data_IF_619849164919
#
_entry.id   IF_619849164919
#
_cell.length_a   1.000
_cell.length_b   1.000
_cell.length_c   1.000
_cell.angle_alpha   90.00
_cell.angle_beta   90.00
_cell.angle_gamma   90.00
#
_symmetry.space_group_name_H-M   'P 1'
#
loop_
_entity.id
_entity.type
_entity.pdbx_description
1 polymer ?
#
# COMPACT_ATOMS: atom_id res chain seq x y z
N UNK A 1 9.58 -1.45 -24.15
CA UNK A 1 10.52 -1.64 -23.44
C UNK A 1 11.41 -3.11 -23.48
N UNK A 2 10.22 -4.12 -23.22
CA UNK A 2 11.41 -5.89 -23.40
C UNK A 2 11.61 -6.10 -24.31
N UNK A 3 10.69 -5.66 -25.38
CA UNK A 3 11.47 -5.72 -26.97
C UNK A 3 12.47 -5.23 -27.17
N UNK A 4 12.36 -4.24 -26.93
CA UNK A 4 13.78 -2.46 -27.20
C UNK A 4 15.18 -3.45 -26.22
N UNK A 5 14.79 -3.80 -24.95
CA UNK A 5 16.16 -4.15 -24.37
C UNK A 5 16.54 -5.67 -24.19
N UNK A 6 15.85 -6.66 -24.94
CA UNK A 6 15.81 -7.73 -25.87
C UNK A 6 15.70 -8.57 -23.89
N UNK A 7 14.25 -9.48 -24.36
CA UNK A 7 13.89 -10.44 -23.53
C UNK A 7 15.00 -10.89 -22.59
N UNK A 8 15.90 -11.70 -23.39
CA UNK A 8 16.87 -12.24 -22.22
C UNK A 8 17.53 -11.73 -21.68
N UNK A 9 17.68 -10.29 -21.59
CA UNK A 9 18.31 -9.19 -20.80
C UNK A 9 17.79 -8.87 -19.53
N UNK A 10 16.47 -8.89 -19.32
CA UNK A 10 15.57 -8.80 -18.69
C UNK A 10 15.08 -10.28 -17.66
N UNK A 11 15.55 -10.25 -16.15
CA UNK A 11 15.10 -11.00 -15.76
C UNK A 11 13.99 -10.64 -14.67
N UNK A 12 13.41 -10.09 -14.51
CA UNK A 12 11.99 -9.71 -13.46
C UNK A 12 11.30 -7.99 -14.21
N UNK A 13 9.91 -8.14 -13.80
CA UNK A 13 9.33 -7.16 -13.56
C UNK A 13 8.87 -6.83 -12.27
N UNK A 14 9.72 -6.41 -11.19
CA UNK A 14 9.14 -5.69 -9.79
C UNK A 14 7.36 -4.65 -9.63
N UNK A 15 7.04 -4.26 -9.16
CA UNK A 15 5.68 -3.29 -8.61
C UNK A 15 5.43 -3.57 -7.50
N UNK A 16 4.85 -2.32 -6.65
CA UNK A 16 3.82 -2.41 -5.97
C UNK A 16 2.27 -2.58 -6.52
N UNK A 17 1.65 -3.83 -5.62
CA UNK A 17 0.24 -3.95 -6.21
C UNK A 17 -0.99 -2.43 -6.06
N UNK A 18 -0.69 -1.69 -5.15
CA UNK A 18 -0.87 -0.41 -5.09
C UNK A 18 0.20 0.18 -4.18
N UNK A 19 0.54 1.33 -5.72
CA UNK A 19 1.52 2.18 -5.22
C UNK A 19 1.58 3.25 -3.98
N UNK A 20 2.18 2.76 -3.02
CA UNK A 20 1.91 3.49 -2.07
C UNK A 20 2.27 5.23 -1.91
N UNK A 21 3.58 5.51 -2.13
CA UNK A 21 4.72 6.40 -2.42
C UNK A 21 3.68 7.41 -3.53
N UNK A 22 2.89 6.98 -4.24
CA UNK A 22 2.60 7.39 -5.78
C UNK A 22 0.93 7.81 -5.07
N UNK A 23 0.76 8.09 -4.06
CA UNK A 23 -0.69 8.39 -3.58
C UNK A 23 -2.22 7.49 -3.45
N UNK A 24 -1.47 6.35 -2.94
CA UNK A 24 -1.76 4.87 -3.11
C UNK A 24 -3.37 4.64 -4.47
N UNK A 25 -2.14 4.78 -5.02
CA UNK A 25 -2.60 4.26 -6.61
C UNK A 25 -3.33 3.03 -6.71
N UNK A 26 -4.06 2.59 -7.09
CA UNK A 26 -4.64 1.48 -7.35
C UNK A 26 -5.23 0.96 -8.53
N UNK A 27 -4.31 -0.12 -9.46
CA UNK A 27 -4.84 -0.38 -11.17
C UNK A 27 -5.74 -0.94 -10.99
N UNK A 28 -6.38 -1.50 -11.97
CA UNK A 28 -7.42 -2.18 -12.22
C UNK A 28 -7.11 -3.61 -12.18
N UNK A 29 -7.88 -4.98 -11.99
CA UNK A 29 -7.38 -6.01 -12.15
C UNK A 29 -6.77 -6.78 -13.45
N UNK A 30 -7.59 -5.69 -14.61
CA UNK A 30 -6.81 -6.07 -16.25
C UNK A 30 -5.62 -5.53 -16.27
N UNK A 31 -5.28 -5.00 -15.56
CA UNK A 31 -3.56 -4.11 -15.48
C UNK A 31 -2.84 -5.41 -15.07
N UNK A 32 -3.45 -6.37 -13.87
CA UNK A 32 -2.68 -7.33 -13.56
C UNK A 32 -2.21 -8.43 -14.39
N UNK A 33 -3.73 -9.32 -14.99
CA UNK A 33 -4.01 -9.87 -15.83
C UNK A 33 -2.81 -9.33 -17.21
N UNK A 34 -2.83 -8.66 -17.71
CA UNK A 34 -1.91 -8.13 -18.93
C UNK A 34 -0.03 -8.56 -18.58
N UNK A 35 0.10 -7.57 -17.15
CA UNK A 35 1.19 -7.43 -16.76
C UNK A 35 1.75 -9.22 -16.50
N UNK A 36 0.69 -10.13 -16.00
CA UNK A 36 0.83 -11.15 -16.31
C UNK A 36 1.46 -11.98 -17.53
N UNK A 37 0.29 -11.85 -18.38
CA UNK A 37 0.35 -12.40 -19.98
C UNK A 37 1.70 -11.67 -20.57
N UNK A 38 2.63 -10.66 -20.33
CA UNK A 38 3.54 -10.28 -21.07
C UNK A 38 4.87 -11.06 -20.11
N UNK A 39 5.00 -11.16 -18.82
CA UNK A 39 5.97 -11.95 -17.82
C UNK A 39 5.73 -12.97 -18.35
N UNK A 40 5.00 -13.82 -18.79
CA UNK A 40 5.02 -15.11 -19.41
C UNK A 40 5.46 -15.23 -20.27
N UNK A 41 4.74 -14.46 -21.41
CA UNK A 41 5.02 -14.13 -22.84
C UNK A 41 6.93 -14.30 -23.18
N UNK A 42 7.24 -13.40 -21.92
CA UNK A 42 8.87 -12.85 -22.60
C UNK A 42 9.58 -13.40 -21.30
N UNK A 43 9.36 -14.70 -20.60
CA UNK A 43 9.71 -15.02 -19.59
C UNK A 43 10.54 -14.60 -18.32
N UNK A 44 9.89 -13.31 -17.94
CA UNK A 44 10.39 -12.21 -17.17
C UNK A 44 9.47 -13.12 -15.84
N UNK A 45 10.24 -12.83 -14.90
CA UNK A 45 9.82 -12.91 -13.50
C UNK A 45 8.74 -11.76 -12.80
N UNK A 46 7.30 -12.27 -12.15
CA UNK A 46 6.99 -11.22 -12.02
C UNK A 46 6.83 -11.05 -10.37
N UNK A 47 7.38 -9.84 -9.51
CA UNK A 47 7.52 -9.54 -8.63
C UNK A 47 6.80 -8.85 -7.83
N UNK A 48 5.41 -8.99 -6.69
CA UNK A 48 4.85 -8.15 -6.17
C UNK A 48 6.06 -7.67 -4.69
N UNK A 49 6.28 -6.70 -4.64
CA UNK A 49 6.28 -5.86 -3.72
C UNK A 49 4.70 -5.54 -2.70
N UNK A 50 4.94 -6.26 -1.64
CA UNK A 50 4.04 -6.44 -0.93
C UNK A 50 4.08 -6.03 0.79
N UNK A 51 4.86 -5.33 0.68
CA UNK A 51 5.66 -4.63 2.12
C UNK A 51 4.60 -3.70 2.94
N UNK A 52 3.83 -3.16 1.87
CA UNK A 52 2.78 -2.25 2.58
C UNK A 52 1.82 -2.65 2.01
N UNK A 53 1.13 -3.32 1.25
CA UNK A 53 -0.07 -4.32 0.73
C UNK A 53 -0.45 -4.98 1.17
N UNK A 54 0.44 -6.25 1.44
CA UNK A 54 0.24 -7.61 2.64
C UNK A 54 -0.16 -7.55 4.04
N UNK A 55 -0.36 -8.31 4.87
CA UNK A 55 -0.74 -8.75 6.08
C UNK A 55 -2.23 -7.43 6.11
N UNK A 56 -3.20 -8.20 5.46
CA UNK A 56 -4.53 -7.47 5.50
C UNK A 56 -5.04 -6.57 4.95
N UNK A 57 -3.70 -5.48 4.91
CA UNK A 57 -3.93 -4.03 4.91
C UNK A 57 -4.65 -3.54 3.05
N UNK A 58 -5.05 -4.62 2.14
CA UNK A 58 -6.08 -4.53 1.23
C UNK A 58 -7.40 -5.06 1.29
N UNK A 59 -7.75 -5.67 2.42
CA UNK A 59 -9.30 -6.27 3.01
C UNK A 59 -8.88 -8.05 2.43
N UNK A 60 -8.00 -8.44 2.27
CA UNK A 60 -7.17 -10.11 1.74
C UNK A 60 -5.67 -9.68 2.75
N UNK A 61 -5.43 -11.12 2.87
CA UNK A 61 -4.10 -11.09 2.99
C UNK A 61 -2.74 -10.57 2.35
N UNK A 62 -3.17 -10.57 1.14
CA UNK A 62 -2.29 -10.02 0.18
C UNK A 62 -2.82 -9.39 -1.29
N UNK A 63 -2.73 -8.37 -1.47
CA UNK A 63 -3.10 -7.85 -3.03
C UNK A 63 -2.71 -8.93 -3.61
N UNK A 64 -2.17 -9.90 -3.90
CA UNK A 64 -2.14 -11.11 -4.93
C UNK A 64 -3.70 -11.76 -5.26
N UNK A 65 -4.07 -12.04 -4.11
CA UNK A 65 -5.89 -12.09 -3.64
C UNK A 65 -6.55 -11.22 -4.22
N UNK A 66 -6.54 -9.86 -4.09
CA UNK A 66 -6.98 -8.97 -3.77
C UNK A 66 -7.41 -8.79 -5.86
N UNK A 67 -6.66 -9.04 -5.86
CA UNK A 67 -6.48 -8.67 -7.73
C UNK A 67 -6.45 -10.11 -8.64
N UNK A 68 -6.57 -11.45 -7.70
CA UNK A 68 -6.85 -12.47 -8.48
C UNK A 68 -5.74 -13.16 -9.39
N UNK A 69 -4.11 -12.24 -9.20
CA UNK A 69 -2.79 -12.76 -9.92
C UNK A 69 -2.01 -13.38 -8.99
N UNK A 70 -1.72 -14.32 -8.83
CA UNK A 70 -0.31 -14.61 -8.41
C UNK A 70 0.93 -14.22 -8.98
N UNK A 71 2.14 -13.73 -8.21
CA UNK A 71 3.27 -13.27 -9.18
C UNK A 71 4.11 -14.91 -8.82
N UNK A 72 5.47 -14.57 -9.40
CA UNK A 72 6.55 -15.59 -9.10
C UNK A 72 6.81 -15.96 -7.84
N UNK A 73 7.39 -14.24 -7.42
CA UNK A 73 7.94 -13.74 -5.76
C UNK A 73 6.70 -12.90 -5.22
N UNK A 74 7.13 -13.02 -4.17
CA UNK A 74 6.50 -12.10 -3.07
C UNK A 74 7.23 -11.37 -1.91
N UNK A 75 7.19 -10.42 -1.82
CA UNK A 75 8.10 -9.39 -0.93
C UNK A 75 7.05 -9.11 0.28
N UNK A 76 7.00 -9.58 1.38
CA UNK A 76 6.76 -9.25 2.38
C UNK A 76 7.40 -8.61 4.21
N UNK A 77 6.84 -7.40 4.64
CA UNK A 77 6.87 -6.71 5.72
C UNK A 77 6.00 -6.10 6.66
N UNK A 78 6.97 -4.93 7.63
CA UNK A 78 5.96 -3.81 8.00
C UNK A 78 5.23 -4.88 8.82
N UNK A 79 3.68 -4.84 8.53
CA UNK A 79 2.30 -5.95 8.80
C UNK A 79 2.79 -7.36 9.81
N UNK A 80 4.01 -7.48 8.93
CA UNK A 80 3.98 -9.72 8.99
C UNK A 80 4.39 -9.81 10.59
N UNK A 81 5.18 -8.46 11.15
CA UNK A 81 5.57 -8.46 12.43
C UNK A 81 4.67 -7.39 13.69
N UNK A 82 3.94 -6.73 12.96
CA UNK A 82 2.87 -5.96 13.55
C UNK A 82 3.91 -4.18 14.00
N UNK A 83 5.47 -4.27 13.73
CA UNK A 83 6.28 -3.29 14.17
C UNK A 83 6.87 -4.19 15.16
N UNK A 84 6.74 -4.80 16.08
CA UNK A 84 7.17 -5.36 17.29
C UNK A 84 8.29 -5.79 16.93
N UNK A 85 9.17 -6.34 15.93
CA UNK A 85 10.36 -6.73 15.52
C UNK A 85 10.86 -7.03 14.09
N UNK A 86 11.87 -6.58 13.72
CA UNK A 86 12.43 -6.18 12.50
C UNK A 86 12.14 -7.71 11.81
N UNK A 87 11.19 -7.72 11.06
CA UNK A 87 11.31 -9.46 9.91
C UNK A 87 10.33 -8.66 8.65
N UNK A 88 11.03 -9.63 7.66
CA UNK A 88 10.59 -9.57 6.17
C UNK A 88 10.75 -11.05 6.02
N UNK A 89 9.89 -11.30 4.63
CA UNK A 89 10.09 -13.05 4.23
C UNK A 89 9.73 -12.75 2.57
N UNK A 90 10.36 -13.31 1.81
CA UNK A 90 10.38 -13.73 0.58
C UNK A 90 9.74 -15.00 0.53
N UNK A 91 8.55 -14.92 -0.42
CA UNK A 91 7.70 -15.83 -0.87
C UNK A 91 7.96 -16.46 -2.39
N UNK A 92 8.30 -17.16 -2.94
CA UNK A 92 8.92 -17.89 -3.88
C UNK A 92 7.95 -19.27 -4.41
N UNK A 93 7.57 -19.06 -5.52
CA UNK A 93 6.45 -20.13 -6.16
C UNK A 93 7.62 -21.30 -6.09
N UNK A 94 6.58 -22.68 -5.67
CA UNK A 94 7.33 -23.91 -5.97
C UNK A 94 8.21 -24.69 -7.16
N UNK A 95 7.66 -23.96 -8.43
CA UNK A 95 8.28 -24.35 -9.54
C UNK A 95 9.95 -23.44 -9.73
N UNK A 96 9.93 -22.21 -9.20
CA UNK A 96 11.56 -21.46 -8.95
C UNK A 96 12.02 -22.16 -7.73
N UNK A 97 11.21 -22.27 -6.72
CA UNK A 97 12.55 -22.97 -5.45
C UNK A 97 13.00 -24.03 -5.89
N UNK A 98 12.28 -25.07 -6.69
CA UNK A 98 12.63 -26.23 -6.63
C UNK A 98 14.06 -26.46 -7.85
N UNK A 99 13.42 -25.88 -8.93
CA UNK A 99 14.32 -25.68 -10.27
C UNK A 99 15.51 -24.65 -10.41
N UNK A 100 15.50 -23.85 -9.84
CA UNK A 100 16.02 -22.26 -9.66
C UNK A 100 16.98 -22.22 -8.65
N UNK A 101 16.57 -22.68 -7.18
CA UNK A 101 17.10 -22.21 -6.28
C UNK A 101 17.80 -23.57 -5.65
N UNK A 102 17.97 -24.69 -6.11
CA UNK A 102 18.33 -26.44 -5.67
C UNK A 102 18.81 -26.88 -6.65
N UNK A 103 18.66 -26.69 -8.05
CA UNK A 103 19.13 -27.49 -9.02
C UNK A 103 18.68 -28.93 -9.08
N UNK A 104 19.28 -29.81 -9.98
CA UNK A 104 19.63 -31.19 -9.80
C UNK A 104 21.44 -31.25 -8.28
N UNK A 105 21.67 -32.26 -8.42
CA UNK A 105 22.85 -32.52 -7.27
C UNK A 105 24.26 -32.57 -7.98
N UNK A 106 24.13 -32.34 -9.54
CA UNK A 106 25.62 -32.42 -10.47
C UNK A 106 25.61 -30.89 -10.78
N UNK A 107 24.54 -29.64 -10.64
CA UNK A 107 24.64 -28.36 -11.19
C UNK A 107 25.25 -27.71 -10.15
N UNK A 108 24.91 -28.37 -9.06
CA UNK A 108 26.18 -27.26 -8.08
C UNK A 108 25.46 -25.93 -7.82
N UNK A 109 24.11 -25.96 -8.17
CA UNK A 109 23.43 -24.53 -7.57
C UNK A 109 23.43 -24.67 -6.31
N UNK A 110 23.61 -23.50 -6.07
CA UNK A 110 23.67 -22.60 -4.31
C UNK A 110 22.49 -21.78 -4.12
N UNK A 111 21.44 -21.71 -3.08
CA UNK A 111 20.85 -20.95 -2.98
C UNK A 111 21.95 -19.64 -2.07
N UNK A 112 22.48 -19.06 -2.55
CA UNK A 112 23.65 -18.02 -1.90
C UNK A 112 23.01 -16.53 -1.18
N UNK A 113 21.77 -16.89 -0.60
CA UNK A 113 21.30 -16.05 0.10
C UNK A 113 20.83 -15.72 1.44
N UNK A 114 21.02 -14.65 2.06
CA UNK A 114 20.82 -14.90 3.67
C UNK A 114 21.68 -13.59 4.61
N UNK A 115 21.41 -13.42 5.58
CA UNK A 115 21.58 -12.07 6.69
C UNK A 115 21.96 -12.67 7.74
N UNK A 116 22.95 -12.35 8.70
CA UNK A 116 23.38 -13.03 9.78
C UNK A 116 22.27 -12.93 11.09
N UNK A 117 21.39 -11.81 10.77
CA UNK A 117 19.79 -12.14 11.45
C UNK A 117 18.49 -13.16 10.74
N UNK A 118 18.95 -13.78 10.23
CA UNK A 118 17.79 -14.58 9.02
C UNK A 118 17.38 -15.23 9.95
N UNK A 119 16.29 -16.00 10.28
CA UNK A 119 15.01 -16.59 11.02
C UNK A 119 15.61 -16.16 12.40
N UNK A 120 15.66 -15.08 12.65
CA UNK A 120 15.59 -14.32 14.07
C UNK A 120 14.84 -15.46 14.76
N UNK A 121 14.62 -16.12 16.05
CA UNK A 121 13.76 -16.66 16.45
C UNK A 121 12.71 -16.15 17.44
N UNK A 122 13.19 -14.75 17.70
CA UNK A 122 12.73 -13.58 18.38
C UNK A 122 11.30 -12.56 17.30
N UNK A 123 12.32 -12.41 15.95
CA UNK A 123 11.26 -11.35 15.01
C UNK A 123 10.41 -12.63 14.55
N UNK A 124 10.40 -14.10 14.23
CA UNK A 124 10.01 -15.07 13.68
C UNK A 124 8.49 -15.57 15.07
N UNK A 125 9.14 -15.80 16.12
CA UNK A 125 7.81 -15.75 16.84
C UNK A 125 6.76 -14.65 17.19
N UNK A 126 7.42 -13.10 16.98
CA UNK A 126 6.46 -12.05 16.57
C UNK A 126 5.72 -11.93 15.70
N UNK A 127 6.08 -12.79 14.70
CA UNK A 127 5.44 -12.70 13.48
C UNK A 127 4.09 -13.81 13.04
N UNK A 128 4.08 -14.30 13.91
CA UNK A 128 3.53 -16.00 14.44
C UNK A 128 1.97 -15.53 15.38
N UNK A 129 2.75 -14.90 16.33
CA UNK A 129 1.72 -14.10 17.41
C UNK A 129 1.35 -12.90 17.04
N UNK A 130 1.19 -12.73 15.74
CA UNK A 130 0.50 -11.27 14.89
C UNK A 130 -0.22 -11.94 13.87
N UNK A 131 0.36 -12.81 13.17
CA UNK A 131 -0.50 -13.62 12.30
C UNK A 131 -1.71 -14.38 13.04
N UNK A 132 -1.58 -15.01 14.51
CA UNK A 132 -2.43 -15.23 15.23
C UNK A 132 -3.56 -14.47 15.42
N UNK A 133 -3.05 -13.48 16.08
CA UNK A 133 -4.23 -12.12 16.56
C UNK A 133 -5.22 -11.65 15.51
N UNK A 134 -4.02 -11.48 14.25
CA UNK A 134 -4.88 -11.13 13.11
C UNK A 134 -6.36 -12.23 12.66
N UNK A 135 -5.67 -12.98 12.69
CA UNK A 135 -7.13 -14.66 12.53
C UNK A 135 -7.97 -14.65 13.54
N UNK A 136 -7.49 -14.85 14.44
CA UNK A 136 -8.72 -14.55 15.78
C UNK A 136 -9.46 -13.34 16.06
N UNK A 137 -8.82 -12.28 15.82
CA UNK A 137 -9.17 -11.04 15.95
C UNK A 137 -10.14 -10.79 14.48
N UNK A 138 -9.97 -11.13 13.42
CA UNK A 138 -10.60 -11.03 12.25
C UNK A 138 -10.32 -9.55 11.52
N UNK A 139 -9.39 -9.38 12.37
CA UNK A 139 -8.45 -7.98 11.82
C UNK A 139 -8.28 -7.70 10.02
N UNK A 140 -8.38 -8.64 9.35
CA UNK A 140 -8.67 -8.23 7.60
C UNK A 140 -10.21 -7.56 7.28
N UNK A 141 -11.08 -8.67 7.61
CA UNK A 141 -12.04 -7.77 7.80
C UNK A 141 -13.26 -6.60 8.12
N UNK A 142 -12.37 -6.30 9.53
CA UNK A 142 -12.74 -5.18 10.02
C UNK A 142 -11.85 -4.09 9.47
N UNK A 143 -10.95 -4.46 9.51
CA UNK A 143 -9.77 -3.34 8.68
C UNK A 143 -10.34 -2.94 6.73
N UNK A 144 -10.90 -4.01 6.30
CA UNK A 144 -12.00 -3.45 5.26
C UNK A 144 -13.22 -3.19 5.41
N UNK A 145 -13.61 -3.22 6.29
CA UNK A 145 -15.30 -2.01 6.87
C UNK A 145 -15.15 -1.04 7.43
N UNK A 146 -13.47 -0.73 8.21
CA UNK A 146 -13.35 0.83 8.27
C UNK A 146 -12.85 1.20 7.58
N UNK A 147 -12.30 0.63 6.71
CA UNK A 147 -11.48 1.69 5.13
C UNK A 147 -12.74 1.91 4.42
N UNK A 148 -13.86 1.65 4.54
CA UNK A 148 -15.12 1.37 3.57
C UNK A 148 -15.28 2.68 4.48
N UNK A 149 -15.53 2.33 5.16
CA UNK A 149 -16.38 3.95 6.01
C UNK A 149 -15.26 4.39 6.21
N UNK A 150 -13.96 4.59 5.91
CA UNK A 150 -13.38 6.59 6.03
C UNK A 150 -14.01 6.68 4.48
N UNK A 151 -13.36 6.42 3.80
CA UNK A 151 -13.80 6.59 2.23
C UNK A 151 -14.96 6.95 1.86
N UNK A 152 -16.96 6.26 2.80
CA UNK A 152 -17.77 6.47 2.26
C UNK A 152 -17.82 8.07 3.12
N UNK A 153 -17.40 8.28 4.22
CA UNK A 153 -17.39 9.66 4.77
C UNK A 153 -16.69 10.81 4.97
N UNK A 154 -15.34 10.65 4.15
CA UNK A 154 -14.31 11.41 3.25
C UNK A 154 -15.07 11.97 1.79
N UNK A 155 -15.69 11.02 1.38
CA UNK A 155 -16.31 11.37 -0.16
C UNK A 155 -17.63 12.52 0.26
N UNK A 156 -18.47 11.79 1.57
CA UNK A 156 -19.61 13.36 2.05
C UNK A 156 -19.09 14.25 2.33
N UNK A 157 -17.94 14.26 3.02
CA UNK A 157 -17.69 15.36 3.93
C UNK A 157 -16.28 16.56 3.33
N UNK A 158 -15.56 15.60 2.52
CA UNK A 158 -14.55 16.69 1.60
C UNK A 158 -15.13 17.32 0.73
N UNK A 159 -16.28 16.56 -0.15
CA UNK A 159 -16.48 16.50 -1.50
C UNK A 159 -17.57 18.01 -1.62
N UNK A 160 -17.76 18.57 -1.14
CA UNK A 160 -18.52 20.01 -0.49
C UNK A 160 -17.40 21.24 -0.57
N UNK A 161 -16.01 20.74 -0.36
CA UNK A 161 -14.82 21.26 -0.18
C UNK A 161 -14.34 22.56 -1.74
N UNK A 162 -14.92 21.09 -2.60
CA UNK A 162 -14.24 22.28 -4.24
C UNK A 162 -12.99 21.40 -4.39
N UNK A 163 -12.19 20.81 -3.56
CA UNK A 163 -11.00 20.50 -3.61
C UNK A 163 -10.61 18.94 -3.81
N UNK A 164 -11.69 18.23 -3.56
CA UNK A 164 -11.40 16.67 -3.61
C UNK A 164 -11.39 16.27 -5.03
N UNK A 165 -10.27 16.05 -5.69
CA UNK A 165 -9.82 15.70 -7.27
C UNK A 165 -10.56 13.67 -6.88
N UNK A 166 -9.92 12.92 -6.56
CA UNK A 166 -10.15 11.69 -6.16
C UNK A 166 -9.85 11.16 -4.92
N UNK A 167 -11.16 9.95 -4.32
CA UNK A 167 -10.79 9.04 -3.45
C UNK A 167 -10.49 7.71 -3.65
N UNK A 168 -9.41 7.27 -3.22
CA UNK A 168 -9.13 5.86 -3.59
C UNK A 168 -8.09 5.12 -2.68
N UNK A 169 -8.16 3.58 -3.24
CA UNK A 169 -7.42 2.64 -2.52
C UNK A 169 -8.31 1.45 -2.00
N UNK A 170 -8.03 0.63 -1.43
CA UNK A 170 -8.63 -0.63 -1.18
C UNK A 170 -8.14 -1.13 0.27
N UNK A 171 -9.32 -1.64 0.99
CA UNK A 171 -9.15 -2.15 2.36
C UNK A 171 -8.93 -1.23 3.08
N UNK A 172 -8.01 -1.15 3.93
CA UNK A 172 -7.44 0.26 4.63
C UNK A 172 -6.87 1.17 4.47
N UNK A 173 -6.30 0.75 3.28
CA UNK A 173 -5.56 1.99 2.85
C UNK A 173 -6.36 3.27 1.66
N UNK A 174 -6.31 4.43 2.22
CA UNK A 174 -7.03 5.22 1.71
C UNK A 174 -5.84 6.12 1.21
N UNK A 175 -6.37 6.75 -0.06
CA UNK A 175 -5.55 8.16 -0.59
C UNK A 175 -6.36 9.21 -0.91
N UNK A 176 -6.56 10.85 -0.18
CA UNK A 176 -7.38 11.37 -0.98
C UNK A 176 -6.36 12.34 -1.79
N UNK A 177 -6.93 12.92 -2.85
CA UNK A 177 -6.14 13.39 -3.99
C UNK A 177 -6.44 14.89 -3.60
N UNK A 178 -6.19 15.55 -4.09
CA UNK A 178 -6.36 17.64 -4.46
C UNK A 178 -6.03 17.43 -5.76
N UNK A 179 -7.35 18.85 -5.73
CA UNK A 179 -7.14 19.58 -7.34
C UNK A 179 -7.40 20.85 -7.23
N UNK A 180 -7.21 21.70 -8.13
CA UNK A 180 -7.81 23.23 -8.19
C UNK A 180 -8.74 23.27 -8.98
N UNK A 181 -8.54 22.33 -9.98
CA UNK A 181 -10.00 22.28 -10.84
C UNK A 181 -10.67 20.85 -11.03
N UNK A 182 -12.10 20.44 -10.66
CA UNK A 182 -12.26 19.24 -10.29
C UNK A 182 -12.89 18.66 -11.63
N UNK A 183 -12.73 19.50 -12.79
CA UNK A 183 -13.16 19.13 -14.02
C UNK A 183 -12.36 18.67 -15.08
N UNK A 184 -11.39 19.44 -15.02
CA UNK A 184 -10.19 19.04 -15.48
C UNK A 184 -9.10 18.25 -14.87
N UNK A 185 -9.00 17.89 -13.55
CA UNK A 185 -8.55 17.27 -12.35
C UNK A 185 -7.23 18.02 -12.26
N UNK A 186 -7.05 19.31 -12.57
CA UNK A 186 -5.98 20.25 -12.59
C UNK A 186 -5.35 20.08 -10.96
N UNK A 187 -4.26 19.47 -10.53
CA UNK A 187 -3.46 19.83 -9.54
C UNK A 187 -3.19 21.07 -9.23
N UNK A 188 -3.31 21.08 -7.60
CA UNK A 188 -2.75 22.47 -7.54
C UNK A 188 -1.17 22.40 -7.84
N UNK A 189 -0.78 24.28 -7.70
CA UNK A 189 0.69 24.12 -8.30
C UNK A 189 1.52 24.05 -7.06
N UNK A 190 3.02 23.50 -7.05
CA UNK A 190 3.57 23.03 -6.04
C UNK A 190 4.25 23.46 -5.38
N UNK A 191 4.04 25.22 -5.05
CA UNK A 191 4.29 26.04 -4.33
C UNK A 191 3.33 26.59 -3.33
N UNK A 192 1.97 25.76 -3.57
CA UNK A 192 0.78 26.09 -2.56
C UNK A 192 0.79 25.06 -1.65
N UNK A 193 1.87 23.75 -1.93
CA UNK A 193 1.94 23.13 -0.45
C UNK A 193 0.80 22.51 0.23
N UNK A 194 -0.06 22.87 -0.04
CA UNK A 194 -1.33 22.60 0.44
C UNK A 194 -1.20 20.98 1.58
N UNK A 195 -1.21 19.86 0.70
CA UNK A 195 -1.10 18.65 1.62
C UNK A 195 -0.46 18.62 2.81
N UNK A 196 1.21 19.72 2.18
CA UNK A 196 1.67 19.83 3.38
C UNK A 196 1.27 20.74 4.85
N UNK A 197 0.89 21.61 4.53
CA UNK A 197 0.20 23.05 5.65
C UNK A 197 -0.65 21.89 6.00
N UNK A 198 -1.63 21.11 5.26
CA UNK A 198 -2.53 20.53 6.44
C UNK A 198 -2.12 19.30 7.29
N UNK A 199 -0.64 18.64 6.92
CA UNK A 199 0.03 18.15 7.23
C UNK A 199 0.28 18.46 8.85
N UNK A 200 0.92 19.54 8.97
CA UNK A 200 1.45 20.60 10.01
C UNK A 200 0.12 20.72 11.16
N UNK A 201 -1.07 21.00 10.64
CA UNK A 201 -2.29 21.22 11.45
C UNK A 201 -2.73 20.22 11.85
N UNK A 202 -2.83 19.01 11.32
CA UNK A 202 -2.97 17.15 11.80
C UNK A 202 -1.84 17.38 12.65
N UNK A 203 -0.58 17.59 12.86
CA UNK A 203 -0.01 17.04 13.59
C UNK A 203 -0.09 17.79 15.30
N UNK A 204 -0.51 19.03 14.91
CA UNK A 204 -0.94 19.90 16.11
C UNK A 204 -1.91 19.38 16.84
N UNK A 205 -3.12 18.80 15.97
CA UNK A 205 -4.11 18.11 16.65
C UNK A 205 -4.12 16.45 16.95
N UNK A 206 -2.61 16.11 16.75
CA UNK A 206 -2.36 14.99 17.34
C UNK A 206 -2.49 13.73 16.24
N UNK A 207 -2.59 14.44 15.00
CA UNK A 207 -3.31 12.72 14.16
C UNK A 207 -1.89 12.87 13.11
N UNK A 208 -1.52 11.85 12.68
CA UNK A 208 -0.38 11.77 12.30
C UNK A 208 -0.85 10.72 10.61
N UNK A 209 -0.49 11.46 9.66
CA UNK A 209 -0.85 10.92 7.99
C UNK A 209 0.86 11.34 7.27
N UNK A 210 0.49 10.50 6.20
CA UNK A 210 1.39 10.84 5.44
C UNK A 210 0.84 11.41 4.10
N UNK A 211 1.55 12.97 4.18
CA UNK A 211 1.01 14.07 3.33
C UNK A 211 1.85 14.24 2.53
N UNK A 212 1.86 14.66 0.98
CA UNK A 212 2.21 15.56 0.39
C UNK A 212 2.19 16.32 -0.57
N UNK A 213 2.24 17.65 -1.10
CA UNK A 213 1.65 18.29 -1.67
C UNK A 213 0.25 18.53 -2.04
N UNK A 214 -0.13 16.88 -2.95
CA UNK A 214 -1.01 16.97 -3.87
C UNK A 214 -2.13 16.27 -3.30
N UNK A 215 -1.77 14.87 -1.82
CA UNK A 215 -2.41 14.15 -1.69
C UNK A 215 -2.33 13.79 -0.47
N UNK A 216 -2.95 12.85 0.49
CA UNK A 216 -2.93 12.50 1.93
C UNK A 216 -3.33 11.27 1.71
N UNK A 217 -2.47 9.91 2.43
CA UNK A 217 -2.67 9.08 2.97
C UNK A 217 -3.33 8.53 4.21
N UNK A 218 -4.23 7.63 4.28
CA UNK A 218 -4.48 6.75 5.90
C UNK A 218 -4.13 5.67 5.36
N UNK A 219 -3.86 5.07 6.60
CA UNK A 219 -3.34 3.64 7.10
C UNK A 219 -3.69 3.23 8.06
N UNK A 220 -4.63 3.58 9.28
CA UNK A 220 -4.95 3.20 10.32
C UNK A 220 -4.46 1.44 10.31
N UNK A 221 -4.42 1.49 11.80
CA UNK A 221 -4.36 -0.03 12.43
C UNK A 221 -6.05 -0.47 12.06
N UNK A 222 -5.27 -2.14 11.54
CA UNK A 222 -6.74 -2.83 11.35
C UNK A 222 -7.37 -3.27 12.27
N UNK A 223 -7.01 -2.65 13.29
CA UNK A 223 -7.81 -3.03 14.82
C UNK A 223 -8.86 -1.84 15.13
N UNK A 224 -8.35 -0.66 14.21
CA UNK A 224 -9.07 0.38 14.26
C UNK A 224 -10.56 0.32 14.29
N UNK A 225 -11.33 1.29 15.90
CA UNK A 225 -12.85 1.04 15.82
C UNK A 225 -13.80 1.87 14.87
N UNK A 226 -14.86 1.90 14.56
CA UNK A 226 -15.35 3.16 13.43
C UNK A 226 -15.62 3.96 14.30
N UNK A 227 -15.84 4.37 15.63
CA UNK A 227 -15.72 5.51 16.51
C UNK A 227 -14.21 6.46 16.46
N UNK A 228 -13.20 5.59 16.29
CA UNK A 228 -11.68 5.72 16.04
C UNK A 228 -11.81 6.46 15.01
N UNK A 229 -11.96 6.07 13.72
CA UNK A 229 -12.03 6.37 12.60
C UNK A 229 -12.88 7.43 12.29
N UNK A 230 -14.05 7.96 12.99
CA UNK A 230 -14.83 9.13 12.89
C UNK A 230 -13.88 10.03 12.83
N UNK A 231 -13.64 10.16 14.40
CA UNK A 231 -12.83 11.00 15.16
C UNK A 231 -11.73 11.31 14.05
N UNK A 232 -11.08 10.25 13.45
CA UNK A 232 -9.48 10.85 12.36
C UNK A 232 -9.74 11.18 11.38
N UNK A 233 -11.40 11.03 10.51
CA UNK A 233 -11.82 12.15 10.08
C UNK A 233 -12.37 13.38 10.09
N UNK A 234 -13.10 13.33 11.27
CA UNK A 234 -13.55 14.36 12.17
C UNK A 234 -12.41 15.84 11.73
N UNK A 235 -11.01 15.44 12.79
CA UNK A 235 -10.20 16.14 12.64
C UNK A 235 -9.52 16.60 11.65
N UNK A 236 -9.69 15.25 9.88
CA UNK A 236 -8.87 15.60 9.26
C UNK A 236 -9.94 16.62 8.41
N UNK A 237 -11.36 16.35 8.18
CA UNK A 237 -11.65 17.44 7.78
C UNK A 237 -11.80 18.57 8.47
N UNK A 238 -11.51 19.07 9.28
CA UNK A 238 -11.12 20.53 10.20
C UNK A 238 -10.09 21.15 10.01
N UNK A 239 -9.13 20.50 9.80
CA UNK A 239 -7.40 20.98 9.43
C UNK A 239 -8.02 21.25 8.05
N UNK A 240 -8.50 20.72 7.09
CA UNK A 240 -8.52 20.77 5.54
C UNK A 240 -9.35 22.19 5.36
N UNK A 241 -10.48 22.47 6.56
CA UNK A 241 -11.26 23.58 6.05
C UNK A 241 -10.57 25.02 6.41
N UNK A 242 -9.94 24.51 7.51
CA UNK A 242 -9.32 25.72 8.27
C UNK A 242 -7.98 26.11 7.44
N UNK A 243 -7.11 25.14 6.90
CA UNK A 243 -6.24 25.70 5.55
C UNK A 243 -6.98 26.31 4.28
N UNK A 244 -8.07 26.11 3.92
CA UNK A 244 -8.55 26.67 3.11
C UNK A 244 -9.11 28.12 3.65
N UNK A 245 -9.43 28.20 4.91
CA UNK A 245 -10.49 29.43 5.13
C UNK A 245 -8.72 30.63 5.13
N UNK A 246 -7.62 30.05 5.79
CA UNK A 246 -6.73 30.66 5.97
C UNK A 246 -5.69 30.92 4.69
N UNK A 247 -6.17 30.55 3.45
CA UNK A 247 -5.67 30.68 2.50
C UNK A 247 -6.60 31.96 1.40
N UNK A 248 -8.05 31.68 1.99
CA UNK A 248 -8.87 32.70 1.69
C UNK A 248 -8.67 34.01 2.12
N UNK A 249 -8.18 34.38 3.50
CA UNK A 249 -7.20 35.37 4.39
C UNK A 249 -6.88 36.38 3.77
N UNK A 250 -5.56 35.33 3.37
CA UNK A 250 -4.21 35.98 2.80
C UNK A 250 -4.54 36.55 1.08
N UNK A 251 -5.48 36.40 0.62
CA UNK A 251 -5.61 36.59 -0.96
C UNK A 251 -6.45 38.38 -1.02
#
# INVERSE_FOLDING_TARGET
VIRLEGPESIAAYILEPISNTGGILSPSREFFVQVRDICDRYNVHLIYDEIITGMGRTGEWFAAQTFGVSPDILCTGKGLSGGYAPLSAMVVRDNLHLEGFWGEPEEEIHFAHGHTYGANPVSSAAGLAVIEVVEQEQLIARGRETGEHIRRRLGAEVAELGILGEIRGRGALTGVAFVDDMDSMTRFPDERQFGKKVEARLLEEGLILRCDPHWIAFAPPLCMTTTEADEMVDVFVECVKAELEAEAGER
#
